data_IF_473340349089
#
_entry.id   IF_473340349089
#
_cell.length_a   1.000
_cell.length_b   1.000
_cell.length_c   1.000
_cell.angle_alpha   90.00
_cell.angle_beta   90.00
_cell.angle_gamma   90.00
#
_symmetry.space_group_name_H-M   'P 1'
#
loop_
_entity.id
_entity.type
_entity.pdbx_description
1 polymer ?
#
# COMPACT_ATOMS: atom_id res chain seq x y z
N UNK A 1 -13.03 -17.42 -0.66
CA UNK A 1 -12.04 -17.11 0.67
C UNK A 1 -12.16 -16.40 1.71
N UNK A 2 -11.54 -17.12 2.77
CA UNK A 2 -11.98 -16.66 3.82
C UNK A 2 -10.16 -16.87 4.64
N UNK A 3 -10.44 -16.03 5.62
CA UNK A 3 -8.63 -15.44 6.17
C UNK A 3 -8.31 -17.21 6.60
N UNK A 4 -7.26 -17.20 6.60
CA UNK A 4 -6.78 -18.63 6.34
C UNK A 4 -5.67 -19.49 4.94
N UNK A 5 -6.83 -19.04 3.99
CA UNK A 5 -6.89 -19.81 2.87
C UNK A 5 -5.36 -18.80 2.36
N UNK A 6 -4.94 -20.22 1.71
CA UNK A 6 -3.89 -20.34 0.49
C UNK A 6 -3.69 -19.44 -0.83
N UNK A 7 -3.44 -18.63 -1.39
CA UNK A 7 -4.23 -17.57 -2.69
C UNK A 7 -2.59 -17.65 -3.33
N UNK A 8 -2.74 -17.52 -4.57
CA UNK A 8 -1.92 -16.47 -5.86
C UNK A 8 -2.56 -14.86 -5.50
N UNK A 9 -1.54 -14.21 -6.53
CA UNK A 9 -2.47 -12.37 -6.36
C UNK A 9 -1.30 -11.98 -7.41
N UNK A 10 -1.08 -11.03 -7.67
CA UNK A 10 0.03 -9.82 -8.55
C UNK A 10 1.17 -10.30 -7.82
N UNK A 11 1.25 -10.49 -6.51
CA UNK A 11 3.17 -10.83 -6.36
C UNK A 11 3.24 -12.43 -6.63
N UNK A 12 4.15 -12.49 -7.24
CA UNK A 12 4.76 -14.33 -7.74
C UNK A 12 4.74 -14.84 -6.71
N UNK A 13 3.99 -16.36 -5.68
CA UNK A 13 4.53 -16.97 -5.43
C UNK A 13 2.98 -17.46 -4.34
N UNK A 14 3.32 -18.04 -2.91
CA UNK A 14 1.75 -18.85 -2.46
C UNK A 14 1.74 -17.17 -1.06
N UNK A 15 0.42 -17.38 -1.00
CA UNK A 15 0.29 -15.65 0.18
C UNK A 15 -0.56 -16.94 1.22
N UNK A 16 -0.56 -16.01 2.47
CA UNK A 16 -2.13 -16.97 3.11
C UNK A 16 -2.90 -15.41 3.12
N UNK A 17 -4.06 -15.57 3.50
CA UNK A 17 -5.12 -14.44 3.98
C UNK A 17 -5.02 -14.20 5.20
N UNK A 18 -4.40 -13.34 5.55
CA UNK A 18 -4.70 -12.94 7.05
C UNK A 18 -6.01 -11.78 7.58
N UNK A 19 -5.92 -11.20 6.98
CA UNK A 19 -7.07 -9.98 6.91
C UNK A 19 -7.83 -9.41 5.87
N UNK A 20 -8.87 -8.65 5.68
CA UNK A 20 -9.80 -8.15 4.92
C UNK A 20 -10.08 -6.36 5.63
N UNK A 21 -9.87 -5.67 4.66
CA UNK A 21 -10.15 -4.45 4.73
C UNK A 21 -11.53 -3.99 3.77
N UNK A 22 -11.84 -2.76 4.43
CA UNK A 22 -12.68 -2.36 3.26
C UNK A 22 -11.78 -1.71 2.44
N UNK A 23 -12.23 -1.39 1.11
CA UNK A 23 -11.34 -0.76 0.09
C UNK A 23 -13.24 0.71 -0.16
N UNK A 24 -12.39 1.72 -0.02
CA UNK A 24 -13.34 2.84 0.14
C UNK A 24 -13.06 3.81 -0.74
N UNK A 25 -13.99 4.46 -1.92
CA UNK A 25 -13.62 5.27 -2.51
C UNK A 25 -13.12 6.40 -2.11
N UNK A 26 -11.85 7.02 -2.53
CA UNK A 26 -11.23 8.50 -2.06
C UNK A 26 -11.49 9.37 -2.76
N UNK A 27 -12.49 9.16 -3.81
CA UNK A 27 -12.85 10.26 -4.69
C UNK A 27 -14.09 10.34 -5.50
N UNK A 28 -15.08 10.41 -6.43
CA UNK A 28 -15.95 10.30 -7.31
C UNK A 28 -15.54 9.82 -8.32
N UNK A 29 -16.43 8.61 -8.91
CA UNK A 29 -15.58 8.04 -10.35
C UNK A 29 -16.67 8.01 -10.80
N UNK A 30 -16.94 8.27 -12.05
CA UNK A 30 -18.09 8.08 -13.27
C UNK A 30 -17.71 8.29 -14.73
N UNK A 31 -17.58 6.69 -15.30
CA UNK A 31 -17.34 6.35 -16.42
C UNK A 31 -18.39 5.56 -16.89
N UNK A 32 -18.70 4.98 -18.20
CA UNK A 32 -19.43 4.46 -18.69
C UNK A 32 -20.22 3.13 -18.30
N UNK A 33 -19.55 2.18 -17.39
CA UNK A 33 -19.89 1.18 -17.06
C UNK A 33 -19.56 1.03 -15.13
N UNK A 34 -19.19 1.99 -15.06
CA UNK A 34 -18.51 1.93 -13.42
C UNK A 34 -18.59 3.66 -12.83
N UNK A 35 -19.43 3.57 -11.54
CA UNK A 35 -19.23 4.85 -11.16
C UNK A 35 -19.73 4.18 -9.27
N UNK A 36 -18.89 5.49 -8.86
CA UNK A 36 -19.11 5.30 -7.06
C UNK A 36 -18.77 6.44 -7.05
N UNK A 37 -19.05 6.69 -5.58
CA UNK A 37 -19.21 8.11 -4.90
C UNK A 37 -18.32 8.15 -3.82
N UNK A 38 -17.43 8.81 -3.19
CA UNK A 38 -16.41 9.10 -2.08
C UNK A 38 -16.75 8.74 -1.33
N UNK A 39 -16.70 7.74 -0.23
CA UNK A 39 -16.77 7.30 0.83
C UNK A 39 -17.40 5.62 0.30
N UNK A 40 -18.20 5.76 -1.02
CA UNK A 40 -18.56 4.05 -0.64
C UNK A 40 -18.09 2.96 -0.93
N UNK A 41 -18.25 1.99 -0.24
CA UNK A 41 -17.27 0.54 -0.41
C UNK A 41 -17.27 -0.02 -1.73
N UNK A 42 -16.52 0.03 -2.09
CA UNK A 42 -16.29 -0.29 -3.78
C UNK A 42 -15.52 -1.64 -3.95
N UNK A 43 -15.13 -2.36 -2.63
CA UNK A 43 -14.03 -3.97 -2.54
C UNK A 43 -13.57 -4.16 -1.57
N UNK A 44 -12.91 -4.69 -1.34
CA UNK A 44 -11.86 -5.40 -0.55
C UNK A 44 -10.15 -5.10 -0.76
N UNK A 45 -9.58 -4.70 0.05
CA UNK A 45 -7.89 -4.64 0.45
C UNK A 45 -8.10 -6.13 0.98
N UNK A 46 -7.00 -7.06 0.86
CA UNK A 46 -6.22 -8.60 1.21
C UNK A 46 -5.53 -7.81 2.07
N UNK A 47 -5.22 -8.00 2.95
CA UNK A 47 -3.86 -8.07 3.63
C UNK A 47 -3.06 -9.60 3.07
N UNK A 48 -2.00 -10.03 3.19
CA UNK A 48 -1.12 -10.95 2.51
C UNK A 48 -0.26 -11.24 3.35
N UNK A 49 0.26 -12.40 3.23
CA UNK A 49 1.33 -13.08 4.32
C UNK A 49 2.56 -14.06 3.36
N UNK A 50 2.72 -13.78 2.70
CA UNK A 50 4.03 -14.64 1.84
C UNK A 50 4.32 -15.49 2.39
N UNK A 51 3.76 -17.07 2.27
CA UNK A 51 4.71 -17.89 2.72
C UNK A 51 6.17 -18.56 1.92
N UNK A 52 5.10 -18.66 0.39
CA UNK A 52 6.24 -19.37 -0.74
C UNK A 52 6.86 -18.16 -2.08
N UNK A 53 7.85 -18.57 -2.32
CA UNK A 53 7.96 -18.40 -3.52
C UNK A 53 7.55 -19.34 -4.63
N UNK A 54 6.85 -18.81 -5.86
CA UNK A 54 6.65 -19.93 -6.89
C UNK A 54 7.18 -21.14 -7.14
N UNK A 55 8.29 -21.36 -6.73
CA UNK A 55 9.07 -22.46 -7.27
C UNK A 55 9.41 -22.84 -5.40
N UNK A 56 8.33 -22.69 -4.67
CA UNK A 56 7.90 -23.40 -2.98
C UNK A 56 9.13 -23.48 -2.38
N UNK A 57 10.23 -22.11 -2.27
CA UNK A 57 11.29 -21.56 -1.09
C UNK A 57 10.35 -20.82 -0.42
N UNK A 58 10.91 -21.21 0.84
CA UNK A 58 10.42 -20.41 2.24
C UNK A 58 10.91 -18.94 1.80
N UNK A 59 9.78 -18.02 2.11
CA UNK A 59 10.02 -16.51 2.27
C UNK A 59 8.71 -15.76 2.80
N UNK A 60 8.83 -15.66 4.02
CA UNK A 60 8.14 -14.43 4.39
C UNK A 60 8.21 -13.21 4.09
N UNK A 61 6.97 -12.66 3.64
CA UNK A 61 6.76 -10.96 3.27
C UNK A 61 5.49 -10.97 3.67
N UNK A 62 4.92 -9.44 3.28
CA UNK A 62 3.74 -8.74 3.46
C UNK A 62 3.31 -7.92 2.79
N UNK A 63 2.23 -8.09 2.14
CA UNK A 63 1.36 -7.72 0.68
C UNK A 63 0.26 -6.90 1.36
N UNK A 64 -0.28 -6.08 0.79
CA UNK A 64 -2.00 -5.40 0.47
C UNK A 64 -2.05 -5.27 -1.53
N UNK A 65 -3.45 -6.25 -1.65
CA UNK A 65 -3.94 -6.50 -3.04
C UNK A 65 -5.21 -6.15 -2.84
N UNK A 66 -5.66 -5.98 -4.33
CA UNK A 66 -7.33 -5.89 -4.27
C UNK A 66 -7.58 -7.52 -4.36
N UNK A 67 -8.58 -7.74 -3.48
CA UNK A 67 -8.93 -9.28 -4.01
C UNK A 67 -9.88 -9.68 -4.64
N UNK A 68 -9.85 -8.99 -5.94
CA UNK A 68 -10.34 -9.62 -7.22
C UNK A 68 -9.13 -9.57 -8.05
N UNK A 69 -8.07 -9.92 -6.96
CA UNK A 69 -6.69 -10.18 -8.26
C UNK A 69 -6.29 -11.70 -7.64
N UNK A 70 -6.83 -11.92 -6.28
CA UNK A 70 -6.24 -13.57 -5.75
C UNK A 70 -7.64 -13.97 -6.52
N UNK A 71 -6.41 -15.65 -6.38
CA UNK A 71 -7.08 -17.13 -6.98
C UNK A 71 -6.54 -17.83 -5.99
N UNK A 72 -7.62 -18.92 -5.10
CA UNK A 72 -7.29 -19.65 -4.58
C UNK A 72 -6.08 -21.01 -5.14
N UNK A 73 -4.97 -21.14 -4.26
CA UNK A 73 -4.86 -22.22 -4.92
C UNK A 73 -4.83 -23.73 -5.14
N UNK A 74 -4.28 -24.54 -5.88
CA UNK A 74 -4.71 -25.99 -6.52
C UNK A 74 -4.76 -27.19 -5.29
N UNK A 75 -5.35 -27.41 -4.91
CA UNK A 75 -5.23 -28.47 -4.14
C UNK A 75 -3.91 -29.42 -3.94
N UNK A 76 -3.25 -29.55 -4.98
CA UNK A 76 -1.89 -29.76 -4.71
C UNK A 76 -1.03 -29.44 -4.53
N UNK A 77 -0.63 -27.54 -4.65
CA UNK A 77 -0.16 -26.64 -4.09
C UNK A 77 -0.40 -26.67 -2.31
N UNK A 78 -1.86 -26.90 -1.70
CA UNK A 78 -2.15 -26.94 -0.56
C UNK A 78 -1.67 -28.33 0.56
N UNK A 79 -1.70 -29.55 -0.58
CA UNK A 79 -0.81 -30.57 -0.14
C UNK A 79 0.66 -30.40 0.01
N UNK A 80 1.20 -29.83 -1.22
CA UNK A 80 2.74 -29.40 -1.36
C UNK A 80 3.19 -28.33 0.65
N UNK A 81 2.39 -27.54 0.43
CA UNK A 81 2.79 -26.40 1.64
C UNK A 81 2.23 -27.00 3.11
N UNK A 82 1.21 -28.09 2.81
CA UNK A 82 0.99 -28.76 4.55
C UNK A 82 1.98 -29.72 4.62
N UNK A 83 2.46 -30.20 3.65
CA UNK A 83 3.97 -31.24 3.62
C UNK A 83 4.93 -31.08 4.52
N UNK A 84 5.32 -29.36 3.27
CA UNK A 84 6.52 -28.46 4.08
C UNK A 84 6.30 -28.40 5.57
N UNK A 85 5.23 -27.69 6.08
CA UNK A 85 5.32 -27.51 7.57
C UNK A 85 4.80 -28.48 8.39
N UNK A 86 4.59 -29.87 8.18
CA UNK A 86 4.88 -30.71 8.77
C UNK A 86 6.50 -31.49 8.75
N UNK A 87 7.53 -31.76 7.68
CA UNK A 87 8.82 -31.54 7.60
C UNK A 87 9.57 -30.73 8.14
N UNK A 88 9.13 -29.25 8.26
CA UNK A 88 9.35 -28.17 9.02
C UNK A 88 9.15 -27.37 9.99
N UNK A 89 8.40 -27.81 11.06
CA UNK A 89 7.75 -27.27 11.87
C UNK A 89 8.68 -25.81 12.67
N UNK A 90 9.94 -25.60 12.69
CA UNK A 90 10.41 -24.29 13.07
C UNK A 90 9.62 -23.19 12.05
N UNK A 91 9.95 -23.51 10.98
CA UNK A 91 9.57 -22.67 9.62
C UNK A 91 8.17 -22.16 9.22
N UNK A 92 7.17 -23.44 10.36
CA UNK A 92 5.61 -23.28 10.24
C UNK A 92 5.18 -22.09 11.57
N UNK A 93 6.21 -22.58 12.88
CA UNK A 93 6.14 -22.05 13.82
C UNK A 93 6.43 -20.58 13.34
N UNK A 94 7.80 -20.07 12.66
CA UNK A 94 8.41 -19.09 12.53
C UNK A 94 7.36 -17.95 11.59
N UNK A 95 7.13 -18.80 10.64
CA UNK A 95 5.83 -18.37 9.53
C UNK A 95 3.97 -17.91 10.72
N UNK A 96 4.53 -18.61 11.52
CA UNK A 96 2.63 -18.21 12.30
C UNK A 96 2.85 -17.21 13.25
N UNK A 97 4.10 -16.87 13.98
CA UNK A 97 4.44 -16.01 15.05
C UNK A 97 5.26 -14.80 14.46
N UNK A 98 5.29 -14.39 13.09
CA UNK A 98 6.24 -13.46 12.74
C UNK A 98 5.13 -12.21 12.48
N UNK A 99 5.37 -11.02 13.40
CA UNK A 99 4.11 -9.72 13.03
C UNK A 99 4.28 -9.21 11.71
N UNK A 100 3.07 -9.14 11.57
CA UNK A 100 2.53 -8.74 10.05
C UNK A 100 3.16 -6.93 10.30
N UNK A 101 4.18 -6.66 9.27
CA UNK A 101 4.93 -5.62 8.89
C UNK A 101 4.41 -5.21 7.15
N UNK A 102 3.25 -4.42 6.91
CA UNK A 102 2.86 -3.96 5.78
C UNK A 102 3.70 -3.15 5.62
N UNK A 103 4.27 -2.56 4.09
CA UNK A 103 5.16 -1.68 3.97
C UNK A 103 4.51 -0.48 3.76
N UNK A 104 4.20 0.80 3.87
CA UNK A 104 3.71 2.20 3.56
C UNK A 104 3.39 2.57 2.25
N UNK A 105 2.25 2.83 2.33
CA UNK A 105 2.11 3.42 0.10
C UNK A 105 2.60 4.27 0.73
N UNK A 106 3.36 5.04 -1.00
CA UNK A 106 3.57 6.35 -1.00
C UNK A 106 2.89 6.46 -2.12
N UNK A 107 2.75 7.84 -2.32
CA UNK A 107 2.38 8.77 -3.18
C UNK A 107 3.32 9.39 -3.54
N UNK A 108 3.63 9.42 -5.19
CA UNK A 108 4.99 10.25 -5.86
C UNK A 108 4.06 11.46 -6.22
N UNK A 109 5.08 13.01 -6.08
CA UNK A 109 4.98 13.71 -6.61
C UNK A 109 5.88 14.31 -7.60
N UNK A 110 6.32 14.69 -8.73
CA UNK A 110 7.33 15.05 -9.34
C UNK A 110 7.10 16.52 -9.28
N UNK A 111 8.77 17.04 -9.08
CA UNK A 111 8.60 18.39 -8.46
C UNK A 111 9.65 18.81 -8.89
N UNK A 112 9.57 20.07 -10.05
CA UNK A 112 10.55 20.72 -10.56
C UNK A 112 11.02 22.24 -9.83
N UNK A 113 11.22 22.13 -8.50
CA UNK A 113 11.77 22.97 -7.50
C UNK A 113 13.00 23.76 -8.02
N UNK A 114 13.36 25.09 -7.82
CA UNK A 114 14.24 26.16 -7.99
C UNK A 114 15.43 25.37 -7.29
N UNK A 115 16.70 25.12 -6.54
CA UNK A 115 17.66 25.11 -5.51
C UNK A 115 17.58 26.01 -4.81
N UNK A 116 16.94 27.14 -5.33
CA UNK A 116 16.82 28.31 -3.91
C UNK A 116 16.23 28.30 -3.10
N UNK A 117 14.76 27.28 -3.46
CA UNK A 117 13.41 27.31 -3.02
C UNK A 117 14.00 25.63 -2.18
N UNK A 118 14.28 24.87 -2.02
CA UNK A 118 14.80 23.81 -1.54
C UNK A 118 14.04 23.54 -0.33
N UNK A 119 15.42 24.59 0.32
CA UNK A 119 15.31 24.43 1.94
C UNK A 119 13.95 25.34 2.35
N UNK A 120 13.30 26.51 1.93
CA UNK A 120 12.28 27.02 2.25
C UNK A 120 10.89 25.73 2.00
N UNK A 121 11.09 24.81 0.71
CA UNK A 121 9.86 24.03 0.74
C UNK A 121 9.95 22.91 1.98
N UNK A 122 11.52 22.78 2.46
CA UNK A 122 11.12 21.79 3.46
C UNK A 122 11.18 22.05 4.69
N UNK A 123 11.33 23.37 5.22
CA UNK A 123 11.14 23.77 6.15
C UNK A 123 9.61 24.16 6.31
N UNK A 124 9.31 24.64 5.02
CA UNK A 124 7.32 24.83 5.56
C UNK A 124 6.60 23.24 5.79
N UNK A 125 7.21 22.22 5.17
CA UNK A 125 6.46 20.64 4.92
C UNK A 125 7.09 20.32 6.60
N UNK A 126 8.46 20.72 7.06
CA UNK A 126 8.04 20.43 8.71
C UNK A 126 7.01 21.30 9.77
N UNK A 127 5.86 22.06 9.16
CA UNK A 127 4.91 22.56 10.19
C UNK A 127 3.59 21.60 9.41
N UNK A 128 3.73 20.90 8.76
CA UNK A 128 2.34 19.41 9.19
C UNK A 128 2.28 18.51 10.00
N UNK A 129 1.60 18.42 10.66
CA UNK A 129 0.68 17.58 11.51
C UNK A 129 1.30 16.22 11.64
N UNK A 130 1.52 15.25 12.38
CA UNK A 130 2.19 14.34 12.45
C UNK A 130 1.03 13.18 11.47
N UNK A 131 -0.36 13.34 11.01
CA UNK A 131 -0.86 12.94 10.21
C UNK A 131 -1.50 14.21 9.45
N UNK A 132 -1.76 13.66 8.33
CA UNK A 132 -1.99 15.22 7.41
C UNK A 132 -3.27 14.44 6.09
N UNK A 133 -3.54 15.13 5.54
CA UNK A 133 -4.64 15.12 4.30
C UNK A 133 -3.94 15.65 3.20
N UNK A 134 -4.15 15.09 2.06
CA UNK A 134 -3.21 15.70 0.95
C UNK A 134 -4.03 17.10 0.90
N UNK A 135 -5.37 17.62 1.38
CA UNK A 135 -5.87 18.68 1.22
C UNK A 135 -4.95 19.87 2.51
N UNK A 136 -4.77 19.32 3.33
CA UNK A 136 -3.36 19.99 4.36
C UNK A 136 -2.11 20.08 3.98
N UNK A 137 -1.96 18.95 3.40
CA UNK A 137 -0.84 19.25 2.53
C UNK A 137 -0.40 20.61 1.78
N UNK A 138 -1.33 20.77 0.85
CA UNK A 138 -1.26 21.53 -0.20
C UNK A 138 -1.61 23.16 0.38
N UNK A 139 -2.51 22.70 1.25
CA UNK A 139 -2.63 24.48 2.49
C UNK A 139 -1.29 24.95 2.77
N UNK A 140 -0.54 23.65 3.26
CA UNK A 140 1.06 24.44 3.72
C UNK A 140 1.86 24.46 2.73
N UNK A 141 1.83 23.85 1.31
CA UNK A 141 2.52 24.03 0.25
C UNK A 141 1.90 24.88 -0.77
N UNK A 142 0.95 25.32 -0.60
CA UNK A 142 0.23 26.37 -1.68
C UNK A 142 1.29 26.79 -2.95
N UNK A 143 2.27 27.80 -2.02
CA UNK A 143 3.13 28.53 -3.25
C UNK A 143 3.77 27.29 -4.02
N UNK A 144 4.03 26.29 -3.60
CA UNK A 144 5.04 25.37 -4.23
C UNK A 144 4.52 24.63 -5.38
N UNK A 145 3.01 24.56 -5.37
CA UNK A 145 1.89 23.33 -6.25
C UNK A 145 1.92 23.92 -7.60
N UNK A 146 2.65 25.04 -8.17
CA UNK A 146 3.17 25.66 -9.36
C UNK A 146 4.55 25.08 -9.99
N UNK A 147 5.32 24.30 -9.45
CA UNK A 147 6.42 23.50 -9.31
C UNK A 147 6.20 21.98 -9.54
N UNK A 148 4.90 21.37 -9.56
CA UNK A 148 4.63 19.80 -9.70
C UNK A 148 4.68 19.80 -11.30
N UNK A 149 5.19 18.93 -11.62
CA UNK A 149 5.20 18.19 -13.14
C UNK A 149 5.17 17.19 -13.53
N UNK A 150 5.72 17.08 -14.71
CA UNK A 150 5.54 15.85 -15.36
C UNK A 150 6.82 15.18 -15.04
N UNK A 151 7.33 13.89 -14.96
CA UNK A 151 8.71 13.15 -14.98
C UNK A 151 9.00 13.23 -16.60
N UNK A 152 10.35 13.26 -16.17
CA UNK A 152 11.55 13.86 -15.00
C UNK A 152 11.56 14.69 -14.84
N UNK A 153 11.83 14.93 -13.21
CA UNK A 153 11.86 16.38 -12.96
C UNK A 153 12.89 16.50 -11.77
N UNK A 154 13.49 17.42 -11.10
CA UNK A 154 14.40 17.86 -10.16
C UNK A 154 14.31 16.94 -9.12
N UNK A 155 13.23 16.72 -8.73
CA UNK A 155 13.07 16.25 -7.36
C UNK A 155 11.51 15.34 -7.43
N UNK A 156 11.63 14.26 -6.77
CA UNK A 156 10.57 12.85 -6.72
C UNK A 156 10.10 13.54 -5.01
N UNK A 157 9.16 14.12 -4.80
CA UNK A 157 8.25 14.30 -3.62
C UNK A 157 7.44 12.72 -3.37
N UNK A 158 8.16 12.11 -2.14
CA UNK A 158 7.54 10.61 -1.63
C UNK A 158 6.25 11.51 -0.62
N UNK A 159 5.34 10.81 -0.53
CA UNK A 159 4.66 10.96 0.84
C UNK A 159 3.67 9.76 1.21
N UNK A 160 4.20 9.13 1.77
CA UNK A 160 3.46 8.18 2.68
C UNK A 160 2.51 8.27 3.29
N UNK A 161 2.01 7.13 2.99
CA UNK A 161 0.37 6.97 3.82
C UNK A 161 0.44 5.79 4.46
N UNK A 162 -0.21 5.81 5.79
CA UNK A 162 0.02 4.24 6.15
C UNK A 162 -0.75 3.31 5.81
N UNK A 163 -1.82 2.85 5.68
CA UNK A 163 -2.63 1.66 4.46
C UNK A 163 -3.66 2.45 3.78
N UNK A 164 -4.11 1.77 2.76
CA UNK A 164 -5.42 2.25 1.81
C UNK A 164 -6.67 2.73 2.77
N UNK A 165 -6.66 1.77 3.98
CA UNK A 165 -7.74 1.81 4.18
C UNK A 165 -8.04 2.58 5.60
N UNK A 166 -7.02 3.38 6.04
CA UNK A 166 -6.79 4.55 7.17
C UNK A 166 -7.04 5.73 6.31
N UNK A 167 -8.25 5.82 6.96
CA UNK A 167 -8.64 7.14 5.96
C UNK A 167 -9.54 8.30 6.80
N UNK A 168 -9.79 9.01 7.14
CA UNK A 168 -10.33 9.85 7.65
C UNK A 168 -12.27 9.47 7.25
N UNK A 169 -12.61 10.48 7.78
CA UNK A 169 -13.97 10.79 8.03
C UNK A 169 -15.07 10.92 7.09
N UNK A 170 -14.23 11.37 6.32
CA UNK A 170 -14.78 12.00 4.87
C UNK A 170 -14.02 11.36 3.83
N UNK A 171 -13.49 10.17 3.93
CA UNK A 171 -12.97 9.33 3.21
C UNK A 171 -11.50 10.08 2.61
N UNK A 172 -10.68 10.42 2.87
CA UNK A 172 -9.27 11.33 2.67
C UNK A 172 -8.15 10.30 3.22
N UNK A 173 -7.36 9.61 2.11
CA UNK A 173 -6.29 9.13 2.86
C UNK A 173 -5.36 9.80 3.87
N UNK A 174 -5.02 9.32 4.95
CA UNK A 174 -4.53 9.62 5.71
C UNK A 174 -2.56 9.93 5.69
N UNK A 175 -1.74 10.72 5.66
CA UNK A 175 -0.37 10.93 5.52
C UNK A 175 0.25 10.72 6.44
N UNK A 176 1.77 10.12 6.92
CA UNK A 176 2.45 10.29 7.98
C UNK A 176 3.39 11.00 8.16
N UNK A 177 4.28 10.59 7.13
CA UNK A 177 5.76 11.10 6.57
C UNK A 177 5.66 12.08 5.27
N UNK A 178 7.03 12.24 5.15
CA UNK A 178 7.15 13.20 3.55
C UNK A 178 8.92 12.90 3.57
N UNK A 179 9.17 12.58 1.79
CA UNK A 179 10.57 13.04 1.65
C UNK A 179 10.40 12.98 -0.02
N UNK A 180 11.85 14.26 0.36
CA UNK A 180 12.10 14.87 -0.97
C UNK A 180 13.71 14.30 -1.57
N UNK A 181 13.62 13.98 -2.70
CA UNK A 181 14.57 13.01 -3.09
C UNK A 181 14.69 13.64 -4.45
N UNK A 182 16.41 13.88 -4.59
CA UNK A 182 16.88 14.11 -5.69
C UNK A 182 16.80 13.13 -6.55
N UNK A 183 16.45 13.36 -8.02
CA UNK A 183 16.16 12.68 -9.30
C UNK A 183 16.87 12.54 -10.27
#
# INVERSE_FOLDING_TARGET
>A
MKIGDFVTGYGSGYWQLIDIKPHIATEDYDSDDIHWKKGQVIGQWAVLKKCFTAKMKPRIGFSCEDSRWLKPVSNDVLIEIKKYFEEHPDYKQKFETTEIKLPLTITNCWIDLPEEKEEDFRTALKKLPAQYTMEEFWKVAKHYKKYVSKPPARYLLNLSMSHPWDIDKNANMIYSDWELIKS
#
